data_IF_435088402997
#
_entry.id   IF_435088402997
#
_cell.length_a   1.000
_cell.length_b   1.000
_cell.length_c   1.000
_cell.angle_alpha   90.00
_cell.angle_beta   90.00
_cell.angle_gamma   90.00
#
_symmetry.space_group_name_H-M   'P 1'
#
loop_
_entity.id
_entity.type
_entity.pdbx_description
1 polymer ?
#
# COMPACT_ATOMS: atom_id res chain seq x y z
N UNK A 1 -0.62 9.41 32.13
CA UNK A 1 -0.24 10.23 32.81
C UNK A 1 -0.38 10.51 34.26
N UNK A 2 0.49 11.09 34.65
CA UNK A 2 1.30 10.83 36.24
C UNK A 2 0.42 11.52 37.12
N UNK A 3 -0.50 12.91 36.49
CA UNK A 3 -1.53 13.43 37.04
C UNK A 3 -2.76 12.61 37.06
N UNK A 4 -3.01 11.90 36.04
CA UNK A 4 -4.21 10.93 35.78
C UNK A 4 -4.30 10.00 37.10
N UNK A 5 -3.21 9.49 37.19
CA UNK A 5 -2.48 8.31 38.12
C UNK A 5 -2.81 8.81 39.88
N UNK A 6 -2.06 9.88 39.78
CA UNK A 6 -2.45 10.37 40.78
C UNK A 6 -3.45 10.60 41.69
N UNK A 7 -4.58 11.24 40.70
CA UNK A 7 -5.81 11.54 40.82
C UNK A 7 -6.74 10.13 41.31
N UNK A 8 -6.49 8.78 40.38
CA UNK A 8 -7.23 7.83 40.40
C UNK A 8 -6.80 6.87 41.51
N UNK A 9 -5.40 7.08 42.24
CA UNK A 9 -5.08 6.48 43.20
C UNK A 9 -4.85 7.40 44.60
N UNK A 10 -5.30 8.47 44.53
CA UNK A 10 -5.66 9.50 45.55
C UNK A 10 -7.69 9.38 46.28
N UNK A 11 -8.22 8.73 44.82
CA UNK A 11 -9.80 8.22 45.00
C UNK A 11 -10.19 6.99 45.03
N UNK A 12 -8.71 5.93 45.06
CA UNK A 12 -8.91 4.58 45.35
C UNK A 12 -8.43 4.29 47.27
N UNK A 13 -7.99 5.25 47.53
CA UNK A 13 -7.04 5.11 49.18
C UNK A 13 -8.53 5.86 49.34
N UNK A 14 -8.69 6.89 49.35
CA UNK A 14 -10.42 7.70 49.71
C UNK A 14 -11.67 6.51 50.08
N UNK A 15 -11.29 5.26 49.34
CA UNK A 15 -12.43 4.04 48.81
C UNK A 15 -12.38 3.27 49.38
N UNK A 16 -10.91 2.57 50.00
CA UNK A 16 -10.22 1.95 50.54
C UNK A 16 -9.94 1.14 49.42
N UNK A 17 -10.17 1.04 47.81
CA UNK A 17 -9.73 0.14 47.37
C UNK A 17 -8.04 0.34 46.98
N UNK A 18 -7.90 -0.97 46.71
CA UNK A 18 -6.54 -1.07 46.38
C UNK A 18 -6.39 -0.70 44.86
N UNK A 19 -5.54 0.09 44.73
CA UNK A 19 -4.67 0.79 43.00
C UNK A 19 -3.03 0.38 43.26
N UNK A 20 -2.84 -0.27 41.72
CA UNK A 20 -1.28 -0.59 41.73
C UNK A 20 -1.10 -0.38 40.24
N UNK A 21 0.25 -0.07 39.95
CA UNK A 21 0.56 0.56 39.13
C UNK A 21 1.02 0.22 38.39
N UNK A 22 0.94 -1.51 37.53
CA UNK A 22 1.19 -2.46 37.04
C UNK A 22 2.70 -1.99 35.93
N UNK A 23 2.14 -0.72 35.41
CA UNK A 23 3.19 -0.44 34.58
C UNK A 23 4.50 0.40 34.53
N UNK A 24 4.63 0.74 36.29
CA UNK A 24 6.08 1.42 36.89
C UNK A 24 6.90 0.57 36.87
N UNK A 25 7.19 -0.74 37.27
CA UNK A 25 8.20 -1.36 37.69
C UNK A 25 8.98 -1.57 36.40
N UNK A 26 8.40 -1.44 35.13
CA UNK A 26 8.21 -2.12 33.37
C UNK A 26 9.60 -0.69 33.18
N UNK A 27 8.55 0.28 33.57
CA UNK A 27 8.57 1.67 32.83
C UNK A 27 10.21 2.05 33.75
N UNK A 28 10.58 1.90 35.04
CA UNK A 28 11.60 2.19 35.30
C UNK A 28 12.78 1.26 35.21
N UNK A 29 12.54 0.32 35.06
CA UNK A 29 13.53 -0.93 34.69
C UNK A 29 14.41 -0.81 33.11
N UNK A 30 13.11 0.02 32.09
CA UNK A 30 13.55 0.52 30.96
C UNK A 30 14.10 1.38 31.17
N UNK A 31 13.82 2.79 31.87
CA UNK A 31 14.51 4.02 32.04
C UNK A 31 16.28 3.67 32.70
N UNK A 32 16.26 2.77 33.08
CA UNK A 32 17.55 2.48 33.77
C UNK A 32 18.10 1.99 33.01
N UNK A 33 17.84 1.11 31.73
CA UNK A 33 18.51 -0.07 30.76
C UNK A 33 19.30 1.40 30.04
N UNK A 34 18.54 1.93 29.25
CA UNK A 34 18.05 3.10 28.70
C UNK A 34 19.02 4.34 28.93
N UNK A 35 19.20 4.54 29.98
CA UNK A 35 19.41 6.11 30.33
C UNK A 35 18.85 6.89 29.98
N UNK A 36 17.67 6.34 29.68
CA UNK A 36 16.95 7.58 29.57
C UNK A 36 15.41 8.05 30.30
N UNK A 37 14.86 8.92 30.99
CA UNK A 37 13.82 8.96 31.94
C UNK A 37 12.23 8.49 30.78
N UNK A 38 11.61 8.05 31.19
CA UNK A 38 10.22 7.80 30.80
C UNK A 38 9.22 9.12 30.59
N UNK A 39 8.72 9.43 29.03
CA UNK A 39 8.38 10.60 28.70
C UNK A 39 6.72 10.53 29.08
N UNK A 40 5.92 10.75 29.92
CA UNK A 40 4.99 10.29 30.34
C UNK A 40 3.86 11.27 30.25
N UNK A 41 3.98 11.40 28.24
CA UNK A 41 3.47 12.36 27.23
C UNK A 41 2.01 11.49 26.59
N UNK A 42 0.48 11.03 27.25
CA UNK A 42 -0.47 10.45 26.77
C UNK A 42 -0.64 10.85 25.67
N UNK A 43 -1.13 9.61 24.24
CA UNK A 43 -1.17 10.34 22.99
C UNK A 43 0.14 10.40 22.11
N UNK A 44 1.11 10.47 22.03
CA UNK A 44 2.49 10.22 21.44
C UNK A 44 2.27 9.38 20.90
N UNK A 45 1.56 8.19 20.58
CA UNK A 45 1.96 7.33 19.98
C UNK A 45 1.20 6.81 18.62
N UNK A 46 0.24 8.09 18.95
CA UNK A 46 -0.95 8.15 17.46
C UNK A 46 -1.20 10.53 17.62
N UNK A 47 0.18 10.66 17.46
CA UNK A 47 0.12 12.49 17.45
C UNK A 47 -0.89 12.42 15.78
N UNK A 48 -2.26 12.54 16.07
CA UNK A 48 -2.75 12.89 14.62
C UNK A 48 -2.24 14.72 14.85
N UNK A 49 -0.99 14.08 13.73
CA UNK A 49 -0.49 15.51 12.85
C UNK A 49 -1.23 15.64 11.67
N UNK A 50 -0.43 16.45 10.53
CA UNK A 50 -0.99 16.72 9.45
C UNK A 50 -0.20 15.58 8.36
N UNK A 51 0.92 14.95 9.01
CA UNK A 51 1.13 13.61 8.28
C UNK A 51 0.75 11.98 8.36
N UNK A 52 -0.32 12.39 9.78
CA UNK A 52 -1.44 11.31 9.97
C UNK A 52 -2.39 11.25 9.01
N UNK A 53 -3.21 12.97 9.22
CA UNK A 53 -4.33 13.11 7.66
C UNK A 53 -3.76 12.58 6.53
N UNK A 54 -3.18 13.50 5.81
CA UNK A 54 -2.34 12.76 4.55
C UNK A 54 -2.27 11.86 4.36
N UNK A 55 -1.93 10.51 5.15
CA UNK A 55 -2.03 9.23 4.99
C UNK A 55 -3.41 8.55 4.77
N UNK A 56 -4.28 8.96 5.82
CA UNK A 56 -5.89 8.46 5.73
C UNK A 56 -5.79 9.17 4.33
N UNK A 57 -5.84 10.14 4.04
CA UNK A 57 -6.69 10.72 2.92
C UNK A 57 -5.99 10.04 1.60
N UNK A 58 -4.45 9.77 1.70
CA UNK A 58 -4.19 8.64 0.51
C UNK A 58 -4.46 7.43 0.73
N UNK A 59 -4.67 6.72 1.70
CA UNK A 59 -5.48 5.54 1.76
C UNK A 59 -6.57 5.49 1.58
N UNK A 60 -7.40 7.01 1.91
CA UNK A 60 -9.27 6.46 0.87
C UNK A 60 -9.42 7.18 -0.24
N UNK A 61 -8.39 7.87 -1.41
CA UNK A 61 -8.11 7.72 -2.16
C UNK A 61 -7.70 6.98 -2.61
N UNK A 62 -7.00 6.16 -2.48
CA UNK A 62 -6.20 4.92 -3.07
C UNK A 62 -7.13 3.53 -3.24
N UNK A 63 -8.37 3.66 -1.97
CA UNK A 63 -9.41 2.72 -1.99
C UNK A 63 -10.11 2.93 -2.83
N UNK A 64 -10.49 4.26 -3.17
CA UNK A 64 -11.54 4.50 -3.99
C UNK A 64 -11.15 4.53 -5.61
N UNK A 65 -10.10 4.54 -6.00
CA UNK A 65 -9.34 4.47 -7.32
C UNK A 65 -8.40 3.18 -7.60
N UNK A 66 -8.84 2.20 -7.05
CA UNK A 66 -8.31 1.01 -7.38
C UNK A 66 -9.19 -0.14 -8.21
N UNK A 67 -8.35 -0.73 -9.28
CA UNK A 67 -8.57 -1.44 -10.48
C UNK A 67 -9.75 -0.24 -11.65
N UNK A 68 -8.90 0.33 -11.94
CA UNK A 68 -9.83 1.19 -13.00
C UNK A 68 -10.61 2.30 -12.17
N UNK A 69 -11.45 2.33 -10.97
CA UNK A 69 -12.25 3.04 -10.74
C UNK A 69 -12.41 3.93 -10.72
N UNK A 70 -12.83 5.35 -10.70
CA UNK A 70 -12.63 6.64 -11.00
C UNK A 70 -11.77 7.32 -11.71
N UNK A 71 -11.85 7.09 -12.69
CA UNK A 71 -10.59 7.90 -13.66
C UNK A 71 -10.43 9.09 -13.60
N UNK A 72 -11.54 9.31 -13.85
CA UNK A 72 -12.02 11.21 -13.92
C UNK A 72 -11.19 11.94 -12.62
N UNK A 73 -10.89 11.41 -11.97
CA UNK A 73 -10.07 12.18 -10.62
C UNK A 73 -8.42 11.65 -10.56
N UNK A 74 -8.14 10.81 -11.48
CA UNK A 74 -7.08 10.09 -11.53
C UNK A 74 -5.65 11.42 -11.52
N UNK A 75 -5.96 12.61 -12.01
CA UNK A 75 -5.29 13.98 -11.67
C UNK A 75 -4.34 14.21 -10.28
N UNK A 76 -5.31 13.57 -9.43
CA UNK A 76 -5.26 14.25 -7.99
C UNK A 76 -4.71 12.65 -7.21
N UNK A 77 -4.15 12.30 -7.77
CA UNK A 77 -3.53 10.91 -8.01
C UNK A 77 -1.50 11.38 -7.55
N UNK A 78 -0.85 10.76 -6.91
CA UNK A 78 0.71 11.03 -7.05
C UNK A 78 1.13 10.06 -8.01
N UNK A 79 0.77 8.99 -8.21
CA UNK A 79 0.96 7.99 -8.61
C UNK A 79 0.08 7.07 -9.20
N UNK A 80 0.27 6.65 -10.47
CA UNK A 80 -0.61 5.61 -11.10
C UNK A 80 0.14 4.64 -11.70
N UNK A 81 -0.60 3.13 -10.99
CA UNK A 81 0.16 1.39 -11.69
C UNK A 81 -0.93 1.18 -12.21
N UNK A 82 -0.11 1.18 -14.02
CA UNK A 82 -0.73 0.12 -14.61
C UNK A 82 0.24 -1.32 -14.45
N UNK A 83 -0.73 -2.11 -14.89
CA UNK A 83 -0.43 -3.70 -15.26
C UNK A 83 -1.35 -4.61 -15.87
N UNK A 84 -0.60 -5.91 -16.07
CA UNK A 84 -1.68 -6.85 -16.34
C UNK A 84 -2.41 -7.46 -14.93
N UNK A 85 -3.07 -8.53 -15.16
CA UNK A 85 -3.58 -8.56 -13.69
C UNK A 85 -2.92 -9.38 -12.80
N UNK A 86 -2.58 -9.55 -11.85
CA UNK A 86 -1.93 -10.56 -10.68
C UNK A 86 -0.61 -9.73 -10.81
N UNK A 87 0.02 -8.27 -11.26
CA UNK A 87 1.50 -7.55 -11.17
C UNK A 87 1.14 -7.46 -9.62
N UNK A 88 0.35 -7.66 -8.74
CA UNK A 88 0.78 -7.22 -7.67
C UNK A 88 0.16 -5.18 -7.33
N UNK A 89 0.17 -4.85 -8.42
CA UNK A 89 -0.85 -3.18 -8.19
C UNK A 89 -1.76 -3.19 -6.93
N UNK A 90 -2.61 -3.43 -6.51
CA UNK A 90 -3.66 -3.21 -5.41
C UNK A 90 -2.57 -3.09 -3.75
N UNK A 91 -1.99 -4.48 -3.70
CA UNK A 91 -1.20 -4.54 -2.72
C UNK A 91 -0.17 -3.44 -2.57
N UNK A 92 0.41 -2.78 -3.36
CA UNK A 92 1.48 -1.94 -3.58
C UNK A 92 1.38 -0.58 -3.69
N UNK A 93 -0.12 -0.22 -3.91
CA UNK A 93 -1.13 0.83 -3.82
C UNK A 93 -1.51 1.12 -2.73
N UNK A 94 -2.15 0.14 -1.84
CA UNK A 94 -2.11 0.55 -0.32
C UNK A 94 -0.86 0.79 0.52
N UNK A 95 0.27 -0.17 0.30
CA UNK A 95 1.46 0.05 0.70
C UNK A 95 2.06 1.09 0.41
N UNK A 96 2.19 2.18 -0.88
CA UNK A 96 2.29 3.20 -1.23
C UNK A 96 1.66 4.64 -0.12
N UNK A 97 -0.12 4.24 -0.47
CA UNK A 97 -0.97 4.96 0.55
C UNK A 97 -0.62 5.05 2.12
N UNK A 98 -0.57 3.74 2.61
CA UNK A 98 0.39 4.00 4.07
C UNK A 98 1.58 4.92 4.27
N UNK A 99 2.14 5.29 2.63
CA UNK A 99 4.17 6.16 3.27
C UNK A 99 3.26 7.90 2.58
N UNK A 100 1.63 8.12 2.44
CA UNK A 100 1.09 9.29 2.31
C UNK A 100 1.36 9.36 0.82
N UNK A 101 1.29 8.56 0.04
CA UNK A 101 0.95 8.52 -1.77
C UNK A 101 0.21 8.27 -2.02
N UNK A 102 -1.16 8.86 -2.62
CA UNK A 102 -2.26 8.77 -3.31
C UNK A 102 -2.04 7.99 -4.86
N UNK A 103 -2.64 6.93 -4.83
CA UNK A 103 -2.03 6.11 -5.74
C UNK A 103 -3.24 5.61 -6.26
N UNK A 104 -4.23 5.43 -8.14
CA UNK A 104 -4.51 4.80 -8.26
C UNK A 104 -3.61 3.70 -9.01
N UNK A 105 -4.72 2.57 -9.47
CA UNK A 105 -4.18 1.36 -10.46
C UNK A 105 -5.29 1.23 -11.26
N UNK A 106 -4.64 0.50 -12.48
CA UNK A 106 -5.30 -0.11 -13.62
C UNK A 106 -5.04 -1.48 -14.09
N UNK A 107 -5.99 -2.56 -14.32
CA UNK A 107 -5.70 -3.59 -15.05
C UNK A 107 -5.47 -3.09 -16.29
N UNK A 108 -4.23 -3.41 -17.11
CA UNK A 108 -4.18 -3.34 -18.76
C UNK A 108 -4.55 -4.73 -19.24
N UNK A 109 -5.74 -4.66 -19.73
CA UNK A 109 -6.36 -6.13 -20.58
C UNK A 109 -6.34 -5.77 -22.15
N UNK A 110 -5.98 -6.31 -22.90
CA UNK A 110 -6.21 -6.72 -24.71
C UNK A 110 -6.98 -6.15 -25.24
N UNK A 111 -8.05 -7.13 -24.54
CA UNK A 111 -9.68 -6.95 -24.86
C UNK A 111 -10.28 -5.29 -24.63
N UNK A 112 -9.97 -5.12 -23.65
CA UNK A 112 -10.53 -3.17 -23.34
C UNK A 112 -9.40 -1.94 -23.16
N UNK A 113 -9.67 -1.31 -24.01
CA UNK A 113 -8.63 -0.17 -23.85
C UNK A 113 -8.62 0.55 -22.39
N UNK A 114 -7.75 1.42 -22.19
CA UNK A 114 -8.00 1.98 -21.12
C UNK A 114 -8.44 2.98 -20.95
N UNK A 115 -8.78 3.94 -19.99
CA UNK A 115 -9.90 4.99 -20.30
C UNK A 115 -9.00 5.96 -20.95
N UNK A 116 -9.25 7.08 -22.51
CA UNK A 116 -8.21 7.89 -22.66
C UNK A 116 -7.45 8.80 -21.30
N UNK A 117 -8.07 9.02 -20.55
CA UNK A 117 -7.68 10.05 -19.26
C UNK A 117 -6.35 9.52 -18.53
N UNK A 118 -5.93 8.28 -19.01
CA UNK A 118 -4.45 7.47 -18.61
C UNK A 118 -3.53 8.26 -19.45
N UNK A 119 -3.56 8.58 -20.75
CA UNK A 119 -2.65 9.21 -21.55
C UNK A 119 -2.49 10.26 -21.94
N UNK A 120 -3.44 11.09 -20.69
CA UNK A 120 -2.97 12.61 -21.10
C UNK A 120 -2.65 13.18 -19.61
N UNK A 121 -3.08 12.41 -18.46
CA UNK A 121 -2.36 12.34 -16.94
C UNK A 121 -1.02 13.66 -17.21
N UNK A 122 -1.46 14.47 -16.69
CA UNK A 122 0.31 15.63 -16.56
C UNK A 122 0.68 15.44 -14.94
N UNK A 123 -0.16 15.75 -13.78
CA UNK A 123 0.33 15.87 -12.46
C UNK A 123 0.76 14.06 -11.69
N UNK A 124 0.30 13.16 -12.08
CA UNK A 124 0.75 11.57 -11.35
C UNK A 124 1.53 11.02 -12.30
N UNK A 125 2.64 10.10 -11.78
CA UNK A 125 3.51 9.51 -12.48
C UNK A 125 2.92 7.73 -12.85
N UNK A 126 3.00 7.89 -14.21
CA UNK A 126 2.30 6.86 -14.48
C UNK A 126 3.56 5.76 -14.65
N UNK A 127 3.26 4.03 -13.93
CA UNK A 127 4.17 3.15 -13.73
C UNK A 127 3.55 2.09 -14.23
N UNK A 128 4.48 1.29 -15.42
CA UNK A 128 4.39 0.16 -15.96
C UNK A 128 4.47 -1.36 -14.45
N UNK A 129 3.56 -2.28 -14.37
CA UNK A 129 4.09 -3.10 -13.48
C UNK A 129 4.06 -4.40 -14.15
N UNK A 130 5.11 -4.98 -15.06
CA UNK A 130 5.23 -6.56 -15.57
C UNK A 130 6.07 -7.49 -15.03
N UNK A 131 5.68 -8.56 -14.91
CA UNK A 131 6.50 -10.11 -14.41
C UNK A 131 6.25 -10.53 -15.53
N UNK A 132 7.26 -11.62 -15.47
CA UNK A 132 7.03 -12.89 -16.32
C UNK A 132 6.26 -13.41 -16.47
N UNK A 133 5.61 -14.41 -17.86
CA UNK A 133 4.65 -15.01 -18.24
C UNK A 133 4.23 -16.51 -17.02
N UNK A 134 5.59 -16.85 -16.86
CA UNK A 134 5.86 -17.98 -16.11
C UNK A 134 5.21 -17.94 -14.73
N UNK A 135 5.61 -16.88 -14.30
CA UNK A 135 5.38 -16.16 -12.61
C UNK A 135 3.74 -15.97 -12.63
N UNK A 136 3.52 -15.39 -13.92
CA UNK A 136 1.88 -14.74 -14.22
C UNK A 136 1.32 -15.76 -14.15
N UNK A 137 1.61 -16.80 -14.71
CA UNK A 137 0.54 -18.62 -15.02
C UNK A 137 0.79 -19.23 -13.48
N UNK A 138 1.26 -19.30 -12.99
CA UNK A 138 1.72 -19.76 -11.47
C UNK A 138 1.01 -18.85 -10.78
N UNK A 139 0.55 -17.91 -10.31
CA UNK A 139 -0.05 -16.59 -9.76
C UNK A 139 -1.48 -16.69 -9.82
N UNK A 140 -1.95 -17.19 -11.16
CA UNK A 140 -3.23 -16.70 -11.57
C UNK A 140 -3.68 -18.57 -11.36
N UNK A 141 -2.87 -19.56 -11.69
CA UNK A 141 -3.51 -20.96 -11.56
C UNK A 141 -3.74 -21.25 -9.53
N UNK A 142 -2.55 -20.86 -8.98
CA UNK A 142 -2.97 -20.34 -7.16
C UNK A 142 -4.09 -19.97 -7.18
N UNK A 143 -4.95 -18.62 -7.68
CA UNK A 143 -5.89 -18.20 -7.71
C UNK A 143 -7.39 -18.95 -7.71
N UNK A 144 -7.03 -19.39 -8.82
CA UNK A 144 -8.06 -20.31 -9.81
C UNK A 144 -8.19 -21.74 -8.34
N UNK A 145 -7.21 -22.32 -8.25
CA UNK A 145 -7.04 -22.99 -6.97
C UNK A 145 -7.70 -22.42 -5.57
N UNK A 146 -7.24 -21.55 -5.38
CA UNK A 146 -8.48 -20.61 -4.05
C UNK A 146 -9.60 -20.59 -4.00
N UNK A 147 -9.82 -20.26 -5.50
CA UNK A 147 -11.16 -20.09 -5.52
C UNK A 147 -12.11 -21.00 -6.09
N UNK A 148 -11.81 -22.75 -6.02
CA UNK A 148 -12.61 -23.81 -6.32
C UNK A 148 -12.73 -23.86 -7.68
N UNK A 149 -12.21 -23.25 -8.71
CA UNK A 149 -12.42 -23.05 -9.98
C UNK A 149 -11.28 -24.03 -11.17
N UNK A 150 -11.74 -24.20 -12.10
CA UNK A 150 -10.91 -24.81 -13.19
C UNK A 150 -9.46 -24.53 -13.74
N UNK A 151 -8.22 -25.03 -13.12
CA UNK A 151 -7.46 -23.96 -13.23
C UNK A 151 -6.73 -24.45 -14.86
N UNK A 152 -8.18 -24.93 -16.26
CA UNK A 152 -7.60 -25.15 -17.27
C UNK A 152 -8.91 -23.72 -17.56
N UNK A 153 -8.56 -22.94 -18.21
CA UNK A 153 -8.79 -21.52 -18.58
C UNK A 153 -7.89 -20.68 -19.39
N UNK A 154 -8.09 -19.75 -20.32
CA UNK A 154 -7.80 -18.85 -20.98
C UNK A 154 -6.84 -17.83 -19.74
N UNK A 155 -7.43 -17.65 -18.67
CA UNK A 155 -6.20 -16.85 -17.96
C UNK A 155 -4.89 -17.48 -17.55
N UNK A 156 -5.23 -18.86 -17.99
CA UNK A 156 -3.64 -19.25 -17.03
C UNK A 156 -2.72 -20.14 -18.70
N UNK A 157 -3.52 -19.89 -20.02
CA UNK A 157 -2.77 -19.77 -21.21
C UNK A 157 -1.66 -19.43 -21.38
N UNK A 158 -0.79 -19.92 -21.81
CA UNK A 158 0.74 -19.43 -22.03
C UNK A 158 0.82 -18.75 -22.77
N UNK A 159 0.01 -18.90 -24.04
CA UNK A 159 0.26 -18.03 -25.32
C UNK A 159 -0.38 -16.67 -25.05
N UNK A 160 -1.47 -16.85 -24.46
CA UNK A 160 -2.60 -15.29 -24.08
C UNK A 160 -1.66 -14.91 -23.18
N UNK A 161 -1.42 -15.23 -21.91
CA UNK A 161 -0.75 -14.51 -21.31
C UNK A 161 0.68 -13.44 -21.53
N UNK A 162 1.60 -14.33 -22.57
CA UNK A 162 2.70 -13.75 -23.24
C UNK A 162 2.60 -12.59 -24.02
N UNK A 163 1.22 -13.00 -24.30
CA UNK A 163 0.46 -11.83 -25.43
C UNK A 163 -0.16 -10.57 -25.12
N UNK A 164 -0.72 -10.65 -23.32
CA UNK A 164 -0.83 -9.71 -22.52
C UNK A 164 0.20 -8.98 -22.03
N UNK A 165 1.41 -9.74 -21.66
CA UNK A 165 2.42 -9.41 -21.01
C UNK A 165 3.15 -8.00 -22.12
N UNK A 166 3.20 -8.52 -23.48
CA UNK A 166 3.78 -8.13 -24.45
C UNK A 166 3.05 -6.92 -25.15
N UNK A 167 1.64 -6.93 -24.68
CA UNK A 167 0.45 -6.10 -25.07
C UNK A 167 1.12 -4.82 -24.40
N UNK A 168 0.96 -5.30 -22.87
CA UNK A 168 0.77 -3.89 -21.82
C UNK A 168 2.56 -3.82 -21.99
N UNK A 169 3.54 -4.26 -22.29
CA UNK A 169 4.86 -3.40 -22.50
C UNK A 169 5.13 -2.60 -23.37
N UNK A 170 4.91 -3.06 -24.78
CA UNK A 170 4.69 -1.95 -25.70
C UNK A 170 3.14 -0.65 -25.62
N UNK A 171 2.69 -0.69 -24.78
CA UNK A 171 1.71 0.41 -24.25
C UNK A 171 2.74 1.48 -23.46
N UNK A 172 3.61 1.05 -22.68
CA UNK A 172 4.27 0.95 -21.48
C UNK A 172 5.87 1.71 -22.62
N UNK A 173 5.87 1.53 -22.90
CA UNK A 173 7.03 1.56 -24.09
C UNK A 173 6.60 3.31 -25.38
N UNK A 174 5.74 2.81 -26.05
CA UNK A 174 4.75 4.13 -26.63
C UNK A 174 4.77 5.01 -26.10
N UNK A 175 4.27 4.93 -24.51
CA UNK A 175 3.74 6.09 -23.56
C UNK A 175 5.39 6.85 -22.74
N UNK A 176 5.98 5.94 -23.33
CA UNK A 176 7.55 6.34 -22.02
C UNK A 176 7.32 6.72 -20.45
N UNK A 177 6.74 5.71 -20.37
CA UNK A 177 5.96 5.33 -19.05
C UNK A 177 7.20 4.34 -18.36
N UNK A 178 7.79 4.69 -16.75
CA UNK A 178 8.69 4.14 -16.33
C UNK A 178 7.92 2.39 -16.30
N UNK A 179 9.10 1.38 -16.21
CA UNK A 179 8.96 0.33 -16.10
C UNK A 179 9.36 -0.97 -15.22
N UNK A 180 8.86 -0.92 -14.03
CA UNK A 180 9.14 -2.30 -12.78
C UNK A 180 8.91 -3.71 -13.37
N UNK A 181 9.78 -4.86 -13.48
CA UNK A 181 9.60 -5.88 -13.26
C UNK A 181 9.30 -6.37 -11.75
N UNK A 182 8.16 -7.03 -11.37
CA UNK A 182 8.06 -7.23 -10.26
C UNK A 182 8.11 -8.82 -10.13
N UNK A 183 8.89 -9.52 -11.16
CA UNK A 183 8.60 -11.13 -10.92
C UNK A 183 9.47 -11.51 -9.83
N UNK A 184 10.42 -11.24 -9.26
CA UNK A 184 11.06 -11.21 -8.02
C UNK A 184 10.96 -10.19 -6.72
N UNK A 185 10.09 -9.33 -6.94
CA UNK A 185 10.27 -8.67 -5.84
C UNK A 185 8.89 -8.63 -4.63
N UNK A 186 9.56 -8.39 -3.55
CA UNK A 186 8.49 -8.26 -2.39
C UNK A 186 7.52 -6.95 -3.11
N UNK A 187 6.56 -6.46 -2.07
CA UNK A 187 5.79 -5.27 -2.34
C UNK A 187 6.50 -4.23 -1.66
N UNK A 188 7.35 -4.10 -1.09
CA UNK A 188 7.89 -3.54 0.08
C UNK A 188 9.20 -3.01 -1.04
N UNK A 189 9.54 -3.70 -1.76
CA UNK A 189 10.89 -3.76 -2.59
C UNK A 189 10.31 -2.98 -3.78
N UNK A 190 9.44 -3.13 -4.39
CA UNK A 190 8.51 -2.78 -5.49
C UNK A 190 8.24 -1.31 -5.03
N UNK A 191 7.28 -0.99 -3.77
CA UNK A 191 7.13 0.22 -3.61
C UNK A 191 8.59 1.37 -3.15
N UNK A 192 9.32 0.61 -2.86
CA UNK A 192 10.52 1.08 -2.65
C UNK A 192 11.16 1.90 -3.87
N UNK A 193 11.00 1.03 -4.85
CA UNK A 193 11.86 1.47 -6.31
C UNK A 193 10.53 2.57 -6.70
N UNK A 194 9.56 2.17 -6.44
CA UNK A 194 8.42 3.47 -7.13
C UNK A 194 9.00 4.81 -6.20
N UNK A 195 9.06 5.16 -5.30
CA UNK A 195 9.15 6.16 -4.22
C UNK A 195 10.86 6.97 -5.07
N UNK A 196 11.58 5.74 -5.07
CA UNK A 196 12.94 6.29 -5.76
C UNK A 196 12.48 7.57 -6.83
N UNK A 197 11.84 6.22 -7.81
CA UNK A 197 11.62 7.23 -9.22
C UNK A 197 10.75 8.12 -9.01
N UNK A 198 9.89 8.10 -8.31
CA UNK A 198 9.22 9.46 -7.69
C UNK A 198 9.65 10.32 -7.71
N UNK A 199 10.88 10.65 -6.71
CA UNK A 199 11.84 11.39 -6.41
C UNK A 199 12.93 12.27 -6.76
N UNK A 200 13.27 11.33 -8.32
CA UNK A 200 14.48 11.35 -9.25
C UNK A 200 13.62 13.15 -10.40
#
# INVERSE_FOLDING_TARGET
NRDTRRKLETRCRALGLPAVAALDAVSDAMSNMLGQEAQARPGRQHAMDAAYFARVDAIQFTIAHDDGINAQNWEEADIVLAGVSRTSKTPTSIYLANRGYKTANIPIVPEAPPPPILFTLRHPMVIGLVTSADRLIQVRRNRLLSLNQSPDTDYVDEEKVKAEVAHARRMFADNNWPVLDVTRRSIEETAAAIINLFNE
#
